data_IF_280207379874
#
_entry.id   IF_280207379874
#
_cell.length_a   1.000
_cell.length_b   1.000
_cell.length_c   1.000
_cell.angle_alpha   90.00
_cell.angle_beta   90.00
_cell.angle_gamma   90.00
#
_symmetry.space_group_name_H-M   'P 1'
#
loop_
_entity.id
_entity.type
_entity.pdbx_description
1 polymer ?
#
# COMPACT_ATOMS: atom_id res chain seq x y z
N UNK A 1 19.15 12.95 2.37
CA UNK A 1 18.14 12.82 3.60
C UNK A 1 17.91 11.21 3.42
N UNK A 2 17.84 10.56 4.82
CA UNK A 2 17.07 9.20 4.53
C UNK A 2 16.01 8.37 4.52
N UNK A 3 15.52 7.89 3.77
CA UNK A 3 14.33 6.87 4.12
C UNK A 3 13.92 6.02 4.80
N UNK A 4 13.01 6.21 5.65
CA UNK A 4 12.67 5.12 6.50
C UNK A 4 11.46 3.96 6.07
N UNK A 5 11.68 2.67 5.87
CA UNK A 5 11.08 2.17 5.52
C UNK A 5 10.01 1.37 6.35
N UNK A 6 9.00 0.93 6.40
CA UNK A 6 7.82 0.99 7.60
C UNK A 6 7.17 -0.65 6.47
N UNK A 7 6.54 -1.86 7.45
CA UNK A 7 5.56 -2.23 6.91
C UNK A 7 4.06 -2.03 7.76
N UNK A 8 2.86 -2.00 6.34
CA UNK A 8 1.85 -1.87 6.57
C UNK A 8 0.82 -2.74 6.72
N UNK A 9 -0.11 -3.25 7.26
CA UNK A 9 -0.95 -4.27 7.18
C UNK A 9 -2.13 -3.78 7.03
N UNK A 10 -3.17 -3.63 5.89
CA UNK A 10 -4.23 -3.69 5.39
C UNK A 10 -4.96 -4.61 5.62
N UNK A 11 -5.13 -5.30 6.60
CA UNK A 11 -6.01 -6.23 7.52
C UNK A 11 -6.27 -5.93 7.98
N UNK A 12 -6.00 -4.69 8.86
CA UNK A 12 -6.71 -3.48 9.62
C UNK A 12 -7.48 -2.39 9.05
N UNK A 13 -8.42 -1.83 9.53
CA UNK A 13 -9.28 -0.46 9.30
C UNK A 13 -8.98 0.55 10.26
N UNK A 14 -8.34 1.73 10.21
CA UNK A 14 -7.16 1.99 9.03
C UNK A 14 -6.13 1.08 9.19
N UNK A 15 -5.37 1.05 8.06
CA UNK A 15 -4.29 0.22 8.25
C UNK A 15 -3.07 0.72 9.23
N UNK A 16 -2.66 0.15 10.27
CA UNK A 16 -1.41 -0.41 11.13
C UNK A 16 0.11 -0.71 10.48
N UNK A 17 1.04 -0.06 11.04
CA UNK A 17 1.81 -0.11 10.97
C UNK A 17 2.59 -1.25 11.92
N UNK A 18 3.16 -2.38 11.08
CA UNK A 18 3.82 -3.08 12.26
C UNK A 18 5.20 -2.85 12.62
N UNK A 19 5.68 -2.99 13.38
CA UNK A 19 6.85 -3.12 14.41
C UNK A 19 8.12 -3.04 13.63
N UNK A 20 8.28 -2.25 12.81
CA UNK A 20 10.20 -2.38 12.46
C UNK A 20 10.23 -1.04 11.88
N UNK A 21 11.52 -0.67 11.81
CA UNK A 21 11.91 0.82 11.03
C UNK A 21 13.20 0.34 10.15
N UNK A 22 13.06 0.09 8.54
CA UNK A 22 14.40 -0.14 8.29
C UNK A 22 14.83 0.55 7.07
N UNK A 23 16.42 0.79 7.32
CA UNK A 23 16.67 1.87 6.18
C UNK A 23 16.94 1.56 4.81
N UNK A 24 16.27 0.70 4.30
CA UNK A 24 16.38 -0.03 3.09
C UNK A 24 15.26 -0.68 2.39
N UNK A 25 14.76 -1.04 1.89
CA UNK A 25 13.47 -1.14 1.09
C UNK A 25 13.94 -3.29 1.35
N UNK A 26 15.09 -3.57 1.01
CA UNK A 26 14.91 -4.85 1.09
C UNK A 26 15.06 -5.62 2.14
N UNK A 27 14.95 -4.65 3.56
CA UNK A 27 14.41 -5.10 4.99
C UNK A 27 13.18 -5.42 5.18
N UNK A 28 12.81 -4.48 4.39
CA UNK A 28 11.10 -4.85 4.70
C UNK A 28 10.58 -5.53 3.66
N UNK A 29 11.15 -5.55 2.62
CA UNK A 29 11.08 -7.26 1.57
C UNK A 29 11.30 -8.24 2.28
N UNK A 30 12.02 -8.50 2.78
CA UNK A 30 12.29 -9.94 3.48
C UNK A 30 11.66 -10.12 4.65
N UNK A 31 11.25 -8.88 5.51
CA UNK A 31 9.97 -9.14 6.71
C UNK A 31 8.80 -9.89 6.29
N UNK A 32 8.14 -8.74 5.19
CA UNK A 32 7.09 -9.24 4.46
C UNK A 32 6.70 -10.45 3.92
N UNK A 33 8.09 -10.96 3.14
CA UNK A 33 8.05 -12.37 2.30
C UNK A 33 7.92 -13.73 3.31
N UNK A 34 8.57 -12.97 5.02
CA UNK A 34 8.64 -13.81 6.02
C UNK A 34 7.27 -14.18 6.53
N UNK A 35 6.36 -13.24 6.59
CA UNK A 35 5.26 -12.40 6.86
C UNK A 35 5.27 -12.26 8.34
N UNK A 36 6.15 -11.65 8.49
CA UNK A 36 6.21 -9.96 9.73
C UNK A 36 5.30 -10.37 11.20
N UNK A 37 5.90 -10.84 12.20
CA UNK A 37 5.35 -11.14 13.14
C UNK A 37 4.14 -11.18 13.70
N UNK A 38 3.33 -12.28 13.49
CA UNK A 38 2.07 -12.25 13.32
C UNK A 38 0.97 -12.04 12.68
N UNK A 39 2.01 -11.70 11.16
CA UNK A 39 1.20 -11.41 10.40
C UNK A 39 1.08 -12.53 8.68
N UNK A 40 1.02 -13.74 8.81
CA UNK A 40 1.30 -14.34 8.08
C UNK A 40 0.38 -14.28 6.89
N UNK A 41 -0.62 -14.15 7.03
CA UNK A 41 -1.83 -14.15 6.08
C UNK A 41 -2.66 -13.22 5.96
N UNK A 42 -1.91 -11.92 6.77
CA UNK A 42 -2.66 -10.49 6.31
C UNK A 42 -2.35 -9.92 4.49
N UNK A 43 -3.18 -8.65 4.48
CA UNK A 43 -2.64 -8.09 3.39
C UNK A 43 -1.50 -7.10 3.56
N UNK A 44 0.10 -7.43 3.00
CA UNK A 44 1.01 -6.52 4.02
C UNK A 44 0.96 -5.87 2.61
N UNK A 45 1.78 -4.48 2.84
CA UNK A 45 2.36 -3.64 1.79
C UNK A 45 3.71 -3.10 2.65
N UNK A 46 4.09 -2.24 1.95
CA UNK A 46 5.53 -0.88 2.42
C UNK A 46 5.45 0.09 2.19
N UNK A 47 5.53 1.00 3.07
CA UNK A 47 5.42 2.70 3.04
C UNK A 47 7.01 3.06 3.03
N UNK A 48 7.22 3.46 2.18
CA UNK A 48 8.45 4.43 2.44
C UNK A 48 8.57 5.93 3.06
N UNK A 49 8.92 6.67 3.58
CA UNK A 49 9.05 7.19 4.72
C UNK A 49 10.06 8.75 4.45
N UNK A 50 10.05 9.90 4.04
CA UNK A 50 11.04 11.02 4.51
C UNK A 50 10.23 12.08 5.15
N UNK A 51 8.86 11.60 6.03
CA UNK A 51 8.24 12.33 7.01
C UNK A 51 7.31 13.24 6.36
N UNK A 52 6.34 13.24 5.16
CA UNK A 52 5.63 12.07 5.59
C UNK A 52 6.14 10.92 4.76
N UNK A 53 4.36 10.13 4.50
CA UNK A 53 4.86 8.91 3.55
C UNK A 53 4.79 9.15 2.15
N UNK A 54 6.11 8.91 1.10
CA UNK A 54 6.57 9.38 0.12
C UNK A 54 5.81 8.41 -1.09
N UNK A 55 6.16 7.02 -1.01
CA UNK A 55 5.83 5.84 -1.43
C UNK A 55 5.13 4.75 -1.16
N UNK A 56 4.60 4.09 -1.57
CA UNK A 56 4.25 2.64 -1.25
C UNK A 56 4.28 1.71 -1.90
N UNK A 57 4.96 0.59 -1.61
CA UNK A 57 5.43 -0.80 -2.30
C UNK A 57 4.47 -2.13 -2.01
N UNK A 58 3.81 -2.30 -3.29
CA UNK A 58 2.88 -3.52 -3.76
C UNK A 58 3.86 -4.44 -3.64
N UNK A 59 4.17 -5.42 -2.22
CA UNK A 59 4.82 -6.78 -2.53
C UNK A 59 4.67 -7.51 -3.85
N UNK A 60 5.73 -8.19 -4.90
CA UNK A 60 5.59 -9.45 -5.49
C UNK A 60 4.56 -10.69 -5.16
N UNK A 61 3.87 -10.89 -6.60
CA UNK A 61 2.46 -11.47 -6.18
C UNK A 61 2.65 -12.63 -5.75
N UNK A 62 3.98 -13.48 -5.56
CA UNK A 62 3.73 -14.69 -4.13
C UNK A 62 4.17 -14.33 -3.13
N UNK A 63 4.69 -13.40 -2.56
CA UNK A 63 4.81 -12.77 -1.12
C UNK A 63 3.18 -12.20 -0.48
N UNK A 64 2.28 -11.62 -1.65
CA UNK A 64 0.77 -12.06 -1.22
C UNK A 64 0.19 -12.80 -1.03
N UNK A 65 -0.03 -13.15 0.97
CA UNK A 65 -0.76 -14.10 1.72
C UNK A 65 -2.37 -14.26 1.41
N UNK A 66 -2.71 -12.65 1.01
CA UNK A 66 -4.32 -12.29 1.28
C UNK A 66 -5.05 -12.74 -0.05
N UNK A 67 -4.50 -13.51 -1.19
CA UNK A 67 -4.44 -13.52 -2.50
C UNK A 67 -5.10 -11.87 -3.02
N UNK A 68 -4.55 -11.28 -2.98
CA UNK A 68 -4.91 -9.69 -3.65
C UNK A 68 -4.49 -9.75 -5.24
N UNK A 69 -4.85 -9.10 -6.04
CA UNK A 69 -4.94 -9.11 -7.59
C UNK A 69 -3.52 -8.60 -8.07
N UNK A 70 -2.74 -8.78 -7.78
CA UNK A 70 -1.45 -8.52 -9.03
C UNK A 70 -0.79 -9.30 -9.47
N UNK A 71 0.30 -9.16 -10.73
CA UNK A 71 0.84 -9.66 -11.02
C UNK A 71 2.97 -9.51 -10.65
N UNK A 72 3.24 -8.70 -10.59
CA UNK A 72 4.13 -8.25 -10.28
C UNK A 72 5.42 -9.16 -9.71
N UNK A 73 6.46 -9.24 -10.23
CA UNK A 73 7.30 -10.56 -9.70
C UNK A 73 9.00 -9.48 -8.95
N UNK A 74 8.58 -8.07 -8.76
CA UNK A 74 9.18 -7.45 -7.46
C UNK A 74 8.59 -6.77 -6.86
N UNK A 75 8.98 -5.64 -5.75
CA UNK A 75 8.05 -4.81 -5.04
C UNK A 75 7.50 -3.81 -6.19
N UNK A 76 6.58 -3.34 -6.40
CA UNK A 76 5.83 -2.18 -7.47
C UNK A 76 5.67 -1.15 -6.51
N UNK A 77 6.62 0.14 -6.88
CA UNK A 77 6.59 1.06 -6.08
C UNK A 77 5.09 2.34 -6.94
N UNK A 78 4.29 3.39 -5.99
CA UNK A 78 3.83 3.92 -6.33
C UNK A 78 3.55 5.15 -5.04
N UNK A 79 4.01 6.55 -6.16
CA UNK A 79 4.11 7.52 -4.97
C UNK A 79 2.68 8.09 -4.78
N UNK A 80 2.84 8.21 -3.04
CA UNK A 80 1.08 8.57 -2.41
C UNK A 80 0.48 9.61 -3.20
N UNK A 81 1.06 10.73 -3.66
CA UNK A 81 0.39 11.62 -4.34
C UNK A 81 -0.54 10.56 -5.28
N UNK A 82 0.14 9.82 -6.37
CA UNK A 82 -1.24 8.99 -7.38
C UNK A 82 -1.96 8.08 -6.38
N UNK A 83 -1.44 7.81 -5.44
CA UNK A 83 -2.61 7.02 -4.35
C UNK A 83 -3.39 7.89 -4.01
N UNK A 84 -3.32 9.06 -3.50
CA UNK A 84 -4.47 9.71 -3.14
C UNK A 84 -5.48 10.21 -4.56
N UNK A 85 -4.69 10.57 -5.62
CA UNK A 85 -5.79 11.18 -6.86
C UNK A 85 -6.22 9.88 -6.85
N UNK A 86 -5.76 8.36 -7.02
CA UNK A 86 -6.54 6.69 -7.34
C UNK A 86 -7.55 7.09 -6.64
N UNK A 87 -7.89 7.50 -4.97
CA UNK A 87 -8.67 7.32 -4.24
C UNK A 87 -9.74 8.16 -4.33
N UNK A 88 -9.18 9.65 -5.12
CA UNK A 88 -10.67 10.56 -5.06
C UNK A 88 -11.23 10.26 -6.64
N UNK A 89 -10.63 9.60 -7.04
CA UNK A 89 -10.99 8.83 -8.74
C UNK A 89 -12.08 7.82 -8.12
N UNK A 90 -11.50 6.80 -7.40
CA UNK A 90 -12.88 5.75 -6.84
C UNK A 90 -13.92 6.61 -6.12
N UNK A 91 -13.64 7.77 -5.66
CA UNK A 91 -14.82 8.68 -4.92
C UNK A 91 -15.44 9.73 -5.92
N UNK A 92 -14.90 9.67 -7.07
CA UNK A 92 -15.31 10.94 -8.25
C UNK A 92 -17.37 10.51 -8.10
N UNK A 93 -17.92 11.17 -8.55
CA UNK A 93 -19.45 11.05 -9.04
C UNK A 93 -19.36 10.92 -10.52
N UNK A 94 -18.33 10.96 -11.24
CA UNK A 94 -18.11 10.80 -12.40
C UNK A 94 -18.35 9.45 -13.02
N UNK A 95 -19.39 8.66 -13.32
CA UNK A 95 -18.92 7.10 -13.34
C UNK A 95 -18.05 6.92 -14.38
N UNK A 96 -17.68 7.34 -15.41
CA UNK A 96 -16.35 7.33 -16.37
C UNK A 96 -15.04 7.42 -15.56
N UNK A 97 -14.92 8.30 -14.90
CA UNK A 97 -13.75 8.26 -13.90
C UNK A 97 -13.59 7.10 -12.88
N UNK A 98 -14.83 6.31 -12.40
CA UNK A 98 -14.69 5.53 -11.13
C UNK A 98 -14.46 4.61 -11.82
N UNK A 99 -15.10 3.95 -13.27
CA UNK A 99 -14.80 3.03 -14.26
C UNK A 99 -13.24 2.83 -14.68
N UNK A 100 -12.64 4.35 -14.52
CA UNK A 100 -11.01 4.35 -15.22
C UNK A 100 -10.52 3.91 -13.97
N UNK A 101 -10.78 3.98 -13.27
CA UNK A 101 -9.57 4.13 -11.98
C UNK A 101 -10.09 2.37 -11.34
N UNK A 102 -10.98 1.38 -11.50
CA UNK A 102 -11.29 0.37 -11.80
C UNK A 102 -10.80 -0.79 -12.59
N UNK A 103 -10.16 0.16 -13.62
CA UNK A 103 -9.59 -0.61 -14.62
C UNK A 103 -7.88 -0.80 -14.76
N UNK A 104 -7.59 0.85 -13.70
CA UNK A 104 -6.24 0.97 -14.21
C UNK A 104 -5.53 0.32 -12.72
N UNK A 105 -5.78 0.03 -11.84
CA UNK A 105 -5.63 0.18 -10.39
C UNK A 105 -5.47 -1.41 -10.26
N UNK A 106 -5.01 -2.35 -10.59
CA UNK A 106 -4.91 -3.98 -10.11
C UNK A 106 -4.57 -4.12 -8.76
N UNK A 107 -3.16 -3.21 -8.43
CA UNK A 107 -2.53 -3.59 -7.30
C UNK A 107 -3.13 -2.59 -6.13
N UNK A 108 -4.19 -1.72 -6.17
CA UNK A 108 -4.49 -0.43 -5.62
C UNK A 108 -6.17 -0.72 -5.60
N UNK A 109 -7.35 -1.80 -5.26
CA UNK A 109 -8.30 -1.63 -5.42
C UNK A 109 -8.87 -0.26 -4.54
N UNK A 110 -10.28 -0.01 -4.45
CA UNK A 110 -10.50 1.06 -3.95
C UNK A 110 -10.91 0.98 -1.96
N UNK A 111 -10.98 -0.48 -1.95
CA UNK A 111 -10.60 -1.27 -0.22
C UNK A 111 -8.87 -1.10 0.14
N UNK A 112 -8.43 -1.08 -0.36
CA UNK A 112 -7.09 -0.92 -0.30
C UNK A 112 -6.52 0.44 0.28
N UNK A 113 -7.15 1.45 -0.64
CA UNK A 113 -7.13 2.87 -0.42
C UNK A 113 -7.29 3.50 0.39
N UNK A 114 -8.61 2.77 0.49
CA UNK A 114 -9.60 3.25 1.99
C UNK A 114 -9.01 2.79 3.46
N UNK A 115 -8.45 2.04 3.35
CA UNK A 115 -7.87 1.37 4.50
C UNK A 115 -6.05 2.07 4.41
N UNK A 116 -5.93 2.48 3.82
CA UNK A 116 -4.52 3.32 3.84
C UNK A 116 -5.01 5.09 4.16
N UNK A 117 -6.28 5.42 4.34
CA UNK A 117 -6.70 6.84 4.35
C UNK A 117 -5.52 7.40 5.67
N UNK A 118 -5.49 7.07 6.50
CA UNK A 118 -4.45 7.33 7.14
C UNK A 118 -3.31 8.09 7.04
N UNK A 119 -2.80 7.45 6.12
CA UNK A 119 -0.95 7.75 6.11
C UNK A 119 -1.41 8.19 4.41
N UNK A 120 -2.32 7.82 3.88
CA UNK A 120 -2.15 9.26 2.43
C UNK A 120 -3.36 10.70 2.87
N UNK A 121 -3.25 10.97 4.51
CA UNK A 121 -3.88 12.04 4.90
C UNK A 121 -5.39 12.56 3.73
N UNK A 122 -5.95 11.42 3.76
CA UNK A 122 -7.25 11.57 2.74
C UNK A 122 -8.68 11.57 3.21
N UNK A 123 -8.52 11.75 4.94
CA UNK A 123 -10.16 11.55 5.50
C UNK A 123 -10.09 12.97 5.75
N UNK A 124 -9.51 14.26 5.24
CA UNK A 124 -9.81 15.39 5.18
C UNK A 124 -10.22 16.55 4.09
N UNK A 125 -10.72 15.43 3.11
CA UNK A 125 -10.92 15.86 1.95
C UNK A 125 -12.77 16.02 1.46
#
# INVERSE_FOLDING_TARGET
MSSTYRVLCLSHDPAIIIDGDWRRAEGAEEAVAAGVDGHPHCDLIIGRYSYPLVEVGCPPSRDHRAKVTCYHNSTAWTESEWLRLLAAAYHSSDEAVRTLAAKTSRCWAGERLHRLRAELDSDNA
#
